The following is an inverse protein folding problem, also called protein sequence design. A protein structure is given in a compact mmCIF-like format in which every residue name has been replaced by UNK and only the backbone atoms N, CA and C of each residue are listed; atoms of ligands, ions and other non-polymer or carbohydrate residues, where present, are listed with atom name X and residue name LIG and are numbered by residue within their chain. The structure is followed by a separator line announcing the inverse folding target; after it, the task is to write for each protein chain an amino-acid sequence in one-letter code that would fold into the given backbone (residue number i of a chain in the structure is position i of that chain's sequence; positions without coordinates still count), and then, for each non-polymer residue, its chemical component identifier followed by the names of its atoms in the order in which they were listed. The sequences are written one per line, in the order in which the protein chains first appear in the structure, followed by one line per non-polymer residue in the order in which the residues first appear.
data_IF_853442345251
#
_entry.id   IF_853442345251
#
_cell.length_a   1.000
_cell.length_b   1.000
_cell.length_c   1.000
_cell.angle_alpha   90.00
_cell.angle_beta   90.00
_cell.angle_gamma   90.00
#
_symmetry.space_group_name_H-M   'P 1'
#
loop_
_entity.id
_entity.type
_entity.pdbx_description
1 polymer ?
#
# COMPACT_ATOMS: atom_id res chain seq x y z
N UNK A 1 7.14 10.42 -14.52
CA UNK A 1 7.36 9.76 -13.56
C UNK A 1 9.49 10.35 -13.40
N UNK A 2 9.90 9.91 -14.32
CA UNK A 2 11.90 10.59 -13.71
C UNK A 2 11.98 12.07 -13.37
N UNK A 3 11.37 13.19 -13.59
CA UNK A 3 11.12 14.68 -13.14
C UNK A 3 10.38 14.31 -11.64
N UNK A 4 9.27 13.48 -11.66
CA UNK A 4 8.35 13.16 -9.79
C UNK A 4 9.40 12.52 -8.97
N UNK A 5 10.29 11.82 -9.60
CA UNK A 5 11.75 11.22 -8.37
C UNK A 5 12.26 12.32 -8.19
N UNK A 6 12.94 12.95 -8.95
CA UNK A 6 14.20 13.76 -8.57
C UNK A 6 13.42 15.13 -8.01
N UNK A 7 12.37 15.52 -7.96
CA UNK A 7 11.70 16.49 -7.45
C UNK A 7 11.00 16.12 -5.86
N UNK A 8 10.96 14.59 -5.60
CA UNK A 8 10.89 13.85 -4.48
C UNK A 8 11.53 13.55 -3.86
N UNK A 9 12.92 13.31 -4.66
CA UNK A 9 14.32 13.22 -3.59
C UNK A 9 15.13 14.09 -3.21
N UNK A 10 15.11 15.55 -3.66
CA UNK A 10 15.30 17.11 -3.77
C UNK A 10 14.48 17.36 -2.37
N UNK A 11 13.20 17.37 -2.52
CA UNK A 11 12.33 17.67 -1.11
C UNK A 11 12.88 16.89 -0.53
N UNK A 12 13.43 15.28 -0.24
CA UNK A 12 13.96 14.66 1.02
C UNK A 12 14.62 15.45 1.53
N UNK A 13 16.09 15.78 0.57
CA UNK A 13 17.04 16.05 1.17
C UNK A 13 17.17 17.23 1.78
N UNK A 14 16.81 18.48 0.71
CA UNK A 14 16.41 19.61 1.48
C UNK A 14 16.18 19.52 3.02
N UNK A 15 14.60 18.63 3.49
CA UNK A 15 14.11 18.99 4.62
C UNK A 15 15.13 17.94 5.35
N UNK A 16 15.76 16.87 5.32
CA UNK A 16 16.71 15.86 5.94
C UNK A 16 17.94 17.25 6.46
N UNK A 17 18.70 17.75 5.08
CA UNK A 17 20.00 18.48 6.08
C UNK A 17 19.89 19.67 6.58
N UNK A 18 18.69 20.23 6.47
CA UNK A 18 18.31 21.72 6.71
C UNK A 18 17.42 21.18 8.06
N UNK A 19 16.74 20.26 8.50
CA UNK A 19 16.00 20.38 9.66
C UNK A 19 16.20 19.78 10.88
N UNK A 20 16.98 19.17 10.81
CA UNK A 20 17.64 18.06 12.13
C UNK A 20 16.81 16.89 12.60
N UNK A 21 16.72 16.55 13.43
CA UNK A 21 16.18 15.18 14.04
C UNK A 21 14.77 15.65 14.33
N UNK A 22 14.67 16.92 15.41
CA UNK A 22 13.61 17.73 15.46
C UNK A 22 12.51 18.08 14.02
N UNK A 23 12.87 18.41 13.17
CA UNK A 23 12.23 18.68 11.96
C UNK A 23 11.58 17.65 11.35
N UNK A 24 12.44 16.47 11.46
CA UNK A 24 11.99 15.30 10.80
C UNK A 24 10.80 14.93 11.39
N UNK A 25 10.93 15.29 12.91
CA UNK A 25 9.88 14.06 13.33
C UNK A 25 8.37 15.08 13.65
N UNK A 26 8.42 15.73 13.14
CA UNK A 26 7.34 16.90 12.55
C UNK A 26 7.28 16.82 11.08
N UNK A 27 7.85 16.50 10.51
CA UNK A 27 7.11 16.27 9.11
C UNK A 27 6.87 14.91 8.86
N UNK A 28 7.17 14.06 9.46
CA UNK A 28 6.82 12.87 9.28
C UNK A 28 5.69 12.41 10.25
N UNK A 29 4.98 13.09 11.37
CA UNK A 29 4.08 13.27 11.94
C UNK A 29 2.69 13.63 11.08
N UNK A 30 3.27 14.47 10.62
CA UNK A 30 2.29 15.35 9.32
C UNK A 30 2.00 14.37 8.06
N UNK A 31 2.79 13.68 7.57
CA UNK A 31 3.54 12.62 6.35
C UNK A 31 2.06 11.76 6.96
N UNK A 32 2.27 10.88 8.60
CA UNK A 32 1.64 10.03 8.94
C UNK A 32 0.35 10.20 8.96
N UNK A 33 0.05 11.56 9.46
CA UNK A 33 -2.00 11.79 9.50
C UNK A 33 -2.37 11.76 8.35
N UNK A 34 -1.25 12.27 7.28
CA UNK A 34 -2.51 12.40 5.69
C UNK A 34 -2.43 11.19 5.25
N UNK A 35 -1.34 10.23 5.32
CA UNK A 35 -1.18 8.45 4.74
C UNK A 35 -2.69 8.27 5.83
N UNK A 36 -2.76 8.41 6.90
CA UNK A 36 -4.09 7.31 7.38
C UNK A 36 -5.16 8.00 7.06
N UNK A 37 -5.45 9.04 6.77
CA UNK A 37 -6.79 9.99 5.88
C UNK A 37 -6.81 9.52 4.89
N UNK A 38 -5.77 9.87 4.26
CA UNK A 38 -5.78 9.34 2.38
C UNK A 38 -6.38 7.48 2.43
N UNK A 39 -5.92 6.57 2.87
CA UNK A 39 -5.78 5.33 3.19
C UNK A 39 -7.48 4.97 4.07
N UNK A 40 -7.85 5.54 4.74
CA UNK A 40 -9.64 5.22 5.45
C UNK A 40 -10.47 6.06 4.71
N UNK A 41 -10.61 7.11 4.10
CA UNK A 41 -11.42 7.99 3.45
C UNK A 41 -11.99 7.07 2.73
N UNK A 42 -11.22 6.43 1.40
CA UNK A 42 -11.70 5.95 0.08
C UNK A 42 -12.62 4.58 0.71
N UNK A 43 -12.41 3.70 1.69
CA UNK A 43 -12.93 2.34 2.48
C UNK A 43 -14.26 3.48 3.23
N UNK A 44 -14.49 3.72 4.10
CA UNK A 44 -15.32 4.25 4.75
C UNK A 44 -16.44 4.75 3.28
N UNK A 45 -16.11 5.32 2.81
CA UNK A 45 -17.20 6.34 1.60
C UNK A 45 -17.24 4.50 0.73
N UNK A 46 -16.45 3.51 0.46
CA UNK A 46 -16.70 2.77 -0.46
C UNK A 46 -17.95 1.73 0.31
N UNK A 47 -17.67 1.52 1.62
CA UNK A 47 -18.46 1.15 2.91
C UNK A 47 -19.88 1.69 2.58
N UNK A 48 -20.04 2.81 2.77
CA UNK A 48 -21.45 3.58 2.25
C UNK A 48 -21.96 3.99 1.14
N UNK A 49 -21.26 3.62 0.24
CA UNK A 49 -22.28 3.37 -1.47
C UNK A 49 -22.38 2.19 -1.70
N UNK A 50 -21.69 1.14 -1.38
CA UNK A 50 -22.01 -0.02 -1.19
C UNK A 50 -23.31 -1.00 -0.04
N UNK A 51 -23.65 0.59 0.87
CA UNK A 51 -24.46 -0.40 1.74
C UNK A 51 -24.74 -1.60 3.00
N UNK A 52 -23.12 -1.65 3.09
CA UNK A 52 -22.81 -2.57 3.70
C UNK A 52 -22.56 -1.71 5.46
N UNK A 53 -22.70 -0.53 5.19
CA UNK A 53 -22.99 -0.30 6.88
C UNK A 53 -21.93 1.17 6.79
N UNK A 54 -21.60 1.88 7.85
CA UNK A 54 -21.36 3.06 8.51
C UNK A 54 -19.31 2.36 9.03
N UNK A 55 -19.49 1.49 9.69
CA UNK A 55 -18.15 0.67 9.53
C UNK A 55 -17.21 -0.19 8.83
N UNK A 56 -16.70 -0.04 7.54
CA UNK A 56 -16.18 -0.79 6.64
C UNK A 56 -15.49 -2.15 7.38
N UNK A 57 -14.87 -1.82 8.99
CA UNK A 57 -14.08 -3.38 9.42
C UNK A 57 -14.98 -4.00 10.04
N UNK A 58 -16.48 -3.89 10.42
CA UNK A 58 -17.33 -4.85 10.91
C UNK A 58 -17.82 -5.72 9.62
N UNK A 59 -18.38 -4.83 8.45
CA UNK A 59 -19.34 -5.05 7.79
C UNK A 59 -18.90 -5.95 6.25
N UNK A 60 -17.28 -6.02 6.18
CA UNK A 60 -16.44 -6.92 5.04
C UNK A 60 -17.12 -8.39 5.37
N UNK A 61 -17.56 -8.69 5.99
CA UNK A 61 -18.11 -9.86 6.17
C UNK A 61 -18.92 -10.44 5.28
N UNK A 62 -19.99 -9.60 5.01
CA UNK A 62 -20.93 -9.71 4.90
C UNK A 62 -20.69 -9.58 3.22
N UNK A 63 -19.88 -8.66 2.88
CA UNK A 63 -18.94 -8.62 1.54
C UNK A 63 -17.96 -9.53 1.13
N UNK A 64 -17.38 -10.34 2.34
CA UNK A 64 -16.41 -11.66 1.58
C UNK A 64 -18.01 -12.45 1.31
N UNK A 65 -18.74 -13.14 1.48
CA UNK A 65 -19.64 -13.74 1.37
C UNK A 65 -20.62 -13.18 0.20
N UNK A 66 -21.10 -12.00 -0.24
CA UNK A 66 -20.95 -11.39 -1.89
C UNK A 66 -19.90 -11.88 -2.39
N UNK A 67 -18.66 -11.87 -2.21
CA UNK A 67 -17.96 -12.23 -3.35
C UNK A 67 -17.57 -13.44 -3.74
N UNK A 68 -18.29 -14.36 -2.49
CA UNK A 68 -17.90 -15.83 -2.79
C UNK A 68 -19.19 -15.95 -3.83
N UNK A 69 -20.02 -16.06 -3.61
CA UNK A 69 -21.47 -15.82 -4.66
C UNK A 69 -20.76 -15.85 -6.13
N UNK A 70 -20.37 -14.15 -6.11
CA UNK A 70 -19.79 -13.84 -7.86
C UNK A 70 -18.60 -14.57 -8.02
N UNK A 71 -17.72 -14.88 -7.50
CA UNK A 71 -16.79 -15.86 -7.90
C UNK A 71 -16.98 -17.32 -8.52
N UNK A 72 -18.17 -17.70 -7.82
CA UNK A 72 -18.62 -19.36 -8.38
C UNK A 72 -19.54 -18.57 -9.64
N UNK A 73 -20.26 -17.81 -9.28
CA UNK A 73 -21.16 -17.14 -10.49
C UNK A 73 -19.86 -16.96 -11.95
N UNK A 74 -19.01 -16.53 -11.50
CA UNK A 74 -18.32 -15.55 -12.97
C UNK A 74 -16.98 -16.86 -13.13
N UNK A 75 -16.79 -17.64 -12.43
CA UNK A 75 -16.06 -19.07 -12.66
C UNK A 75 -14.71 -18.67 -12.65
N UNK A 76 -14.33 -17.92 -11.67
CA UNK A 76 -13.11 -17.41 -10.25
C UNK A 76 -12.21 -19.05 -9.85
N UNK A 77 -11.23 -18.97 -10.52
CA UNK A 77 -10.28 -20.66 -10.36
C UNK A 77 -10.91 -21.54 -11.52
N UNK A 78 -11.91 -21.12 -12.62
CA UNK A 78 -11.87 -22.68 -13.12
C UNK A 78 -11.23 -22.22 -14.91
N UNK A 79 -11.62 -20.96 -14.62
CA UNK A 79 -11.31 -20.02 -16.27
C UNK A 79 -9.69 -19.16 -15.91
N UNK A 80 -8.89 -20.45 -16.75
CA UNK A 80 -6.96 -20.04 -16.91
C UNK A 80 -7.30 -18.93 -17.71
N UNK A 81 -6.37 -18.19 -17.49
CA UNK A 81 -5.85 -17.02 -18.48
C UNK A 81 -4.43 -17.59 -19.35
N UNK A 82 -5.34 -18.11 -21.06
CA UNK A 82 -4.78 -18.05 -21.79
C UNK A 82 -3.33 -17.34 -21.74
N UNK A 83 -3.43 -16.17 -22.08
CA UNK A 83 -2.06 -15.45 -21.85
C UNK A 83 -1.73 -14.90 -20.78
N UNK A 84 -0.51 -14.86 -20.51
CA UNK A 84 0.48 -14.51 -19.16
C UNK A 84 1.15 -12.73 -19.80
N UNK A 85 1.03 -11.89 -19.00
CA UNK A 85 1.85 -10.45 -19.35
C UNK A 85 2.85 -10.16 -17.89
N UNK A 86 4.26 -10.07 -18.69
CA UNK A 86 4.62 -9.71 -17.26
C UNK A 86 4.50 -9.17 -16.32
N UNK A 87 4.39 -9.39 -14.65
CA UNK A 87 4.09 -8.65 -14.06
C UNK A 87 2.63 -7.95 -13.51
N UNK A 88 1.93 -8.60 -14.29
CA UNK A 88 0.06 -8.85 -14.29
C UNK A 88 -0.37 -9.65 -14.03
N UNK A 89 -1.40 -9.68 -12.75
CA UNK A 89 -2.14 -11.19 -12.35
C UNK A 89 -3.56 -11.04 -13.03
N UNK A 90 -4.07 -11.97 -13.36
CA UNK A 90 -5.23 -11.81 -13.70
C UNK A 90 -5.77 -13.02 -11.81
N UNK A 91 -7.37 -12.38 -11.77
CA UNK A 91 -8.21 -12.36 -10.66
C UNK A 91 -8.49 -13.83 -10.80
N UNK A 92 -7.54 -14.79 -10.48
CA UNK A 92 -7.68 -16.32 -10.75
C UNK A 92 -7.53 -17.39 -9.65
N UNK A 93 -6.92 -16.54 -8.20
CA UNK A 93 -7.02 -17.00 -6.84
C UNK A 93 -8.72 -16.50 -6.41
N UNK A 94 -9.07 -17.29 -5.86
CA UNK A 94 -10.27 -17.43 -4.78
C UNK A 94 -10.03 -16.61 -4.02
N UNK A 95 -10.62 -15.67 -3.42
CA UNK A 95 -10.90 -14.60 -1.94
C UNK A 95 -10.82 -15.09 -0.49
N UNK A 96 -11.11 -16.09 -0.63
CA UNK A 96 -10.95 -17.69 0.52
C UNK A 96 -10.21 -18.61 0.03
N UNK A 97 -9.23 -18.23 -0.82
CA UNK A 97 -8.54 -19.86 -0.98
C UNK A 97 -7.43 -19.75 0.65
N UNK A 98 -7.64 -20.68 1.03
CA UNK A 98 -6.91 -21.69 2.15
C UNK A 98 -6.15 -22.46 1.61
N UNK A 99 -4.80 -22.42 1.49
CA UNK A 99 -3.60 -22.71 0.82
C UNK A 99 -3.82 -24.22 1.73
N UNK A 100 -3.66 -24.89 1.08
CA UNK A 100 -3.95 -26.77 1.27
C UNK A 100 -2.84 -27.00 0.96
N UNK A 101 -2.01 -27.63 1.57
CA UNK A 101 -0.71 -28.40 2.15
C UNK A 101 0.23 -28.32 3.14
N UNK A 102 1.02 -28.99 3.45
CA UNK A 102 2.09 -28.66 3.93
C UNK A 102 3.31 -28.17 4.02
N UNK A 103 3.81 -27.78 2.56
CA UNK A 103 4.20 -26.68 2.11
C UNK A 103 3.81 -25.55 2.05
N UNK A 104 2.55 -25.32 1.81
CA UNK A 104 2.09 -23.69 2.18
C UNK A 104 1.76 -23.33 3.52
N UNK A 105 1.69 -24.33 4.48
CA UNK A 105 1.93 -24.17 6.00
C UNK A 105 2.98 -23.56 5.82
N UNK A 106 4.13 -24.31 6.04
CA UNK A 106 5.73 -23.92 5.84
C UNK A 106 5.97 -22.21 5.38
N UNK A 107 5.54 -22.38 3.98
CA UNK A 107 5.78 -20.93 3.31
C UNK A 107 4.93 -20.04 4.39
N UNK A 108 3.76 -20.13 5.28
CA UNK A 108 2.78 -19.26 6.14
C UNK A 108 4.03 -18.62 7.30
N UNK A 109 4.67 -19.90 8.21
CA UNK A 109 5.26 -20.17 9.07
C UNK A 109 6.29 -19.31 8.79
N UNK A 110 7.58 -19.58 7.77
CA UNK A 110 7.96 -19.09 7.17
C UNK A 110 7.92 -17.03 6.83
N UNK A 111 7.09 -17.08 6.39
CA UNK A 111 6.70 -15.32 5.97
C UNK A 111 6.37 -15.11 7.18
N UNK A 112 5.40 -15.82 8.56
CA UNK A 112 5.25 -15.05 9.68
C UNK A 112 6.74 -14.69 10.35
N UNK A 113 7.52 -15.86 10.33
CA UNK A 113 9.04 -15.00 11.52
C UNK A 113 9.80 -14.32 10.75
N UNK A 114 9.60 -14.60 8.87
CA UNK A 114 10.73 -13.20 8.39
C UNK A 114 9.37 -11.64 8.50
N UNK A 115 9.01 -12.12 8.39
CA UNK A 115 7.71 -10.08 9.11
C UNK A 115 7.99 -10.57 10.79
N UNK A 116 8.03 -10.79 11.51
CA UNK A 116 8.16 -10.41 13.03
C UNK A 116 10.13 -10.12 13.20
N UNK A 117 10.69 -10.87 12.63
CA UNK A 117 11.78 -10.72 12.95
C UNK A 117 12.71 -9.44 11.83
N UNK A 118 11.78 -9.23 10.68
CA UNK A 118 12.23 -7.95 10.24
C UNK A 118 11.61 -6.95 11.30
N UNK A 119 10.49 -6.72 11.52
CA UNK A 119 9.72 -5.74 11.99
C UNK A 119 10.63 -5.25 13.64
N UNK A 120 11.25 -5.83 14.31
CA UNK A 120 11.96 -6.08 15.80
C UNK A 120 13.34 -5.28 15.43
N UNK A 121 13.81 -5.93 13.96
CA UNK A 121 15.01 -5.51 13.74
C UNK A 121 15.33 -4.05 13.14
N UNK A 122 14.03 -3.48 13.15
CA UNK A 122 14.36 -1.75 12.32
C UNK A 122 14.96 -0.78 13.17
N UNK A 123 16.16 -0.43 12.68
CA UNK A 123 17.51 0.37 13.49
C UNK A 123 16.46 1.65 13.72
N UNK A 124 15.96 1.85 12.24
CA UNK A 124 15.43 3.32 12.56
C UNK A 124 14.36 3.72 13.82
N UNK A 125 13.71 2.88 14.14
CA UNK A 125 12.50 3.19 14.85
C UNK A 125 13.39 2.96 16.09
N UNK A 126 14.68 1.91 16.94
CA UNK A 126 14.88 1.79 17.68
C UNK A 126 15.46 3.35 18.35
N UNK A 127 16.15 3.97 17.29
CA UNK A 127 17.19 5.17 17.74
C UNK A 127 15.97 6.60 17.72
N UNK A 128 14.99 6.02 17.85
CA UNK A 128 14.20 7.04 18.11
C UNK A 128 13.40 7.11 19.48
N UNK A 129 13.35 5.70 20.40
CA UNK A 129 13.00 5.31 21.92
C UNK A 129 13.77 6.62 22.53
N UNK A 130 15.28 6.72 21.98
CA UNK A 130 16.21 7.47 22.80
C UNK A 130 16.56 8.91 22.57
N UNK A 131 15.32 9.26 21.95
CA UNK A 131 15.34 10.61 21.79
C UNK A 131 14.02 10.87 22.86
N UNK A 132 13.33 10.40 23.54
CA UNK A 132 12.51 10.28 24.68
C UNK A 132 12.86 10.58 26.49
N UNK A 133 12.16 11.55 26.73
CA UNK A 133 12.76 11.94 28.06
C UNK A 133 12.47 10.75 29.15
N UNK A 134 11.58 9.96 29.22
CA UNK A 134 11.51 9.03 29.88
C UNK A 134 11.10 7.65 29.37
N UNK A 135 10.85 6.51 29.82
CA UNK A 135 10.82 5.04 29.83
C UNK A 135 9.28 4.85 29.16
N UNK A 136 8.36 5.83 30.24
CA UNK A 136 7.30 5.81 30.35
C UNK A 136 6.51 6.71 28.96
N UNK A 137 6.73 7.43 28.52
CA UNK A 137 6.67 8.72 27.62
C UNK A 137 6.89 7.73 26.36
N UNK A 138 7.94 7.16 26.19
CA UNK A 138 8.57 5.57 25.10
C UNK A 138 7.38 4.54 25.00
N UNK A 139 6.90 4.13 26.12
CA UNK A 139 5.83 3.08 26.32
C UNK A 139 4.73 3.61 25.57
N UNK A 140 4.30 4.77 26.16
CA UNK A 140 3.11 5.53 25.58
C UNK A 140 3.29 5.88 23.89
N UNK A 141 4.31 6.59 23.73
CA UNK A 141 4.62 6.03 22.03
C UNK A 141 4.50 5.22 21.39
N UNK A 142 4.93 3.57 21.87
CA UNK A 142 4.67 2.32 21.04
C UNK A 142 2.95 2.00 21.15
N UNK A 143 2.66 2.36 22.25
CA UNK A 143 0.97 2.16 21.98
C UNK A 143 0.50 2.86 21.00
N UNK A 144 0.84 4.08 20.67
CA UNK A 144 0.08 4.52 19.77
C UNK A 144 0.81 4.28 18.71
N UNK A 145 1.75 3.38 18.69
CA UNK A 145 2.10 3.44 16.85
C UNK A 145 1.46 2.33 16.58
N UNK A 146 1.38 1.15 17.76
CA UNK A 146 0.72 -0.18 17.48
C UNK A 146 -0.69 0.10 17.13
N UNK A 147 -1.65 1.09 17.89
CA UNK A 147 -2.66 1.67 17.66
C UNK A 147 -2.72 2.08 16.15
N UNK A 148 -2.25 2.86 15.32
CA UNK A 148 -2.41 3.51 14.14
C UNK A 148 -1.71 1.90 13.36
N UNK A 149 -0.79 1.32 13.60
CA UNK A 149 -0.48 0.39 12.37
C UNK A 149 -1.75 -1.26 12.57
N UNK A 150 -2.62 -1.27 13.79
CA UNK A 150 -3.64 -1.93 13.88
C UNK A 150 -5.01 -1.16 13.29
N UNK A 151 -4.94 -0.10 12.88
CA UNK A 151 -5.69 0.79 12.27
C UNK A 151 -5.51 0.72 10.68
N UNK A 152 -4.41 0.23 10.34
CA UNK A 152 -4.26 0.01 8.63
C UNK A 152 -4.38 -1.61 8.73
N UNK A 153 -3.81 -2.41 9.34
CA UNK A 153 -4.04 -3.24 9.00
C UNK A 153 -5.16 -4.02 8.77
N UNK A 154 -6.16 -3.62 10.18
CA UNK A 154 -7.31 -3.61 9.91
C UNK A 154 -8.36 -3.37 9.17
N UNK A 155 -7.82 -2.51 8.24
CA UNK A 155 -8.58 -1.57 7.31
C UNK A 155 -8.15 -2.37 5.74
N UNK A 156 -6.95 -2.66 5.53
CA UNK A 156 -6.49 -2.90 4.49
C UNK A 156 -7.55 -4.36 3.79
N UNK A 157 -7.45 -5.32 4.45
CA UNK A 157 -8.44 -6.44 4.18
C UNK A 157 -9.93 -5.80 3.64
N UNK A 158 -10.21 -4.53 4.40
CA UNK A 158 -11.85 -3.89 3.88
C UNK A 158 -12.15 -3.63 2.56
N UNK A 159 -10.53 -2.84 2.36
CA UNK A 159 -10.34 -1.75 1.46
C UNK A 159 -10.42 -3.29 -0.33
N UNK A 160 -9.23 -4.23 0.05
CA UNK A 160 -9.42 -5.06 -0.71
C UNK A 160 -10.52 -5.41 -1.07
N UNK A 161 -11.05 -6.16 -0.32
CA UNK A 161 -12.29 -6.38 -0.53
C UNK A 161 -13.51 -5.69 -1.38
N UNK A 162 -13.81 -4.61 -0.83
CA UNK A 162 -14.93 -3.55 -1.47
C UNK A 162 -14.57 -3.14 -2.95
N UNK A 163 -12.71 -3.39 -3.52
CA UNK A 163 -12.07 -2.79 -4.57
C UNK A 163 -12.57 -3.98 -5.50
N UNK A 164 -12.19 -5.07 -4.98
CA UNK A 164 -12.80 -6.36 -6.19
C UNK A 164 -14.07 -6.80 -5.90
N UNK A 165 -14.76 -6.08 -5.22
CA UNK A 165 -16.58 -6.04 -5.34
C UNK A 165 -17.02 -5.11 -6.46
N UNK A 166 -16.09 -4.06 -6.03
CA UNK A 166 -16.38 -2.70 -7.36
C UNK A 166 -16.13 -3.48 -8.55
N UNK A 167 -14.93 -4.10 -8.77
CA UNK A 167 -14.87 -4.78 -10.35
C UNK A 167 -16.12 -6.11 -10.58
N UNK A 168 -16.37 -6.82 -9.49
CA UNK A 168 -17.10 -7.64 -9.73
C UNK A 168 -18.63 -7.75 -9.80
N UNK A 169 -19.25 -6.88 -8.76
CA UNK A 169 -20.33 -7.03 -8.90
C UNK A 169 -21.29 -6.71 -10.08
N UNK A 170 -22.19 -7.18 -10.99
CA UNK A 170 -22.86 -6.04 -12.14
C UNK A 170 -24.45 -5.34 -11.61
N UNK A 171 -24.41 -5.01 -10.47
CA UNK A 171 -25.49 -4.31 -9.89
C UNK A 171 -24.83 -2.73 -9.69
N UNK A 172 -23.82 -2.99 -9.64
CA UNK A 172 -22.78 -1.33 -9.16
C UNK A 172 -22.46 -0.85 -10.88
N UNK A 173 -22.92 0.42 -10.75
CA UNK A 173 -22.52 1.32 -12.35
C UNK A 173 -20.94 0.98 -12.03
N UNK A 174 -20.09 0.63 -11.47
CA UNK A 174 -18.77 0.87 -11.64
C UNK A 174 -18.37 -0.73 -12.21
N UNK A 175 -19.40 -2.05 -11.98
CA UNK A 175 -19.02 -3.04 -12.24
C UNK A 175 -18.49 -3.40 -13.74
N UNK A 176 -17.67 -4.28 -14.01
CA UNK A 176 -16.80 -4.13 -15.40
C UNK A 176 -17.01 -5.68 -15.70
N UNK A 177 -16.91 -6.59 -15.11
CA UNK A 177 -17.12 -8.20 -15.49
C UNK A 177 -18.61 -8.30 -16.19
N UNK A 178 -18.68 -8.48 -17.39
CA UNK A 178 -19.69 -8.85 -17.91
C UNK A 178 -19.97 -7.64 -19.14
N UNK A 179 -19.37 -6.53 -18.91
CA UNK A 179 -19.33 -5.43 -20.16
C UNK A 179 -19.16 -5.80 -21.46
N UNK A 180 -19.58 -4.86 -22.45
CA UNK A 180 -18.62 -5.31 -23.77
C UNK A 180 -17.17 -4.68 -23.34
N UNK A 181 -15.56 -4.56 -24.02
CA UNK A 181 -14.70 -4.36 -23.91
C UNK A 181 -15.02 -3.39 -24.12
N UNK A 182 -15.67 -2.93 -25.55
CA UNK A 182 -15.43 -1.41 -26.13
C UNK A 182 -15.63 -0.42 -24.73
N UNK A 183 -16.50 -0.76 -24.46
CA UNK A 183 -17.65 0.08 -22.76
C UNK A 183 -16.55 0.53 -22.01
N UNK A 184 -15.86 -0.89 -21.51
CA UNK A 184 -14.82 -1.01 -20.76
C UNK A 184 -13.66 -0.76 -21.16
N UNK A 185 -13.18 -0.30 -22.23
CA UNK A 185 -11.92 0.29 -22.66
C UNK A 185 -12.06 1.99 -23.10
N UNK A 186 -13.29 2.35 -23.03
CA UNK A 186 -13.66 3.71 -22.72
C UNK A 186 -13.49 4.52 -21.39
N UNK A 187 -13.23 3.74 -20.16
CA UNK A 187 -13.66 3.94 -19.15
C UNK A 187 -12.51 4.74 -19.32
N UNK A 188 -12.06 5.84 -18.33
CA UNK A 188 -10.79 6.89 -18.20
C UNK A 188 -10.00 6.73 -17.73
N UNK A 189 -10.62 5.27 -16.20
CA UNK A 189 -9.37 5.28 -15.26
C UNK A 189 -8.25 3.60 -16.05
N UNK A 190 -9.23 2.71 -16.96
CA UNK A 190 -8.85 2.23 -17.81
C UNK A 190 -8.07 2.54 -18.74
N UNK A 191 -8.03 3.78 -19.51
CA UNK A 191 -7.13 4.11 -20.53
C UNK A 191 -5.97 4.53 -19.58
N UNK A 192 -5.85 5.59 -18.56
CA UNK A 192 -4.93 5.88 -17.64
C UNK A 192 -3.79 4.63 -17.30
N UNK A 193 -4.75 3.47 -16.59
CA UNK A 193 -3.46 2.52 -15.94
C UNK A 193 -3.07 1.51 -17.43
N UNK A 194 -3.78 1.53 -18.33
CA UNK A 194 -3.72 0.77 -19.53
C UNK A 194 -1.78 1.47 -20.33
N UNK A 195 -2.36 2.71 -20.52
CA UNK A 195 -1.17 3.45 -21.12
C UNK A 195 0.09 3.21 -20.60
N UNK A 196 -0.21 3.12 -18.91
CA UNK A 196 1.42 3.18 -18.14
C UNK A 196 1.33 1.80 -18.15
N UNK A 197 0.46 0.92 -18.47
CA UNK A 197 1.31 -0.55 -18.89
C UNK A 197 0.78 -1.50 -17.05
N UNK A 198 0.33 -0.84 -16.17
CA UNK A 198 -0.36 -1.65 -15.47
C UNK A 198 -1.31 -2.46 -14.66
N UNK A 199 -2.32 -2.51 -16.15
CA UNK A 199 -3.44 -2.87 -16.50
C UNK A 199 -3.18 -3.51 -18.18
N UNK A 200 -3.98 -4.28 -18.47
CA UNK A 200 -4.22 -5.41 -19.34
C UNK A 200 -5.47 -5.61 -19.81
N UNK A 201 -6.20 -5.46 -20.68
CA UNK A 201 -7.19 -6.11 -21.35
C UNK A 201 -6.99 -7.47 -22.65
N UNK A 202 -7.15 -8.18 -22.59
CA UNK A 202 -6.96 -9.21 -23.80
C UNK A 202 -7.86 -10.21 -23.83
N UNK A 203 -8.60 -9.54 -25.26
CA UNK A 203 -10.18 -10.68 -25.40
C UNK A 203 -9.60 -12.07 -25.72
N UNK A 204 -9.81 -13.07 -25.03
CA UNK A 204 -8.83 -14.16 -25.67
C UNK A 204 -10.04 -15.37 -26.01
N UNK A 205 -11.44 -15.11 -25.70
CA UNK A 205 -12.83 -15.49 -26.45
C UNK A 205 -12.96 -15.27 -27.50
N UNK A 206 -12.76 -13.93 -27.81
CA UNK A 206 -13.82 -13.36 -28.98
C UNK A 206 -14.39 -13.37 -29.15
N UNK A 207 -15.03 -12.87 -27.68
CA UNK A 207 -17.14 -12.83 -28.06
C UNK A 207 -17.42 -11.31 -27.01
N UNK A 208 -16.20 -9.95 -27.25
CA UNK A 208 -16.51 -9.02 -27.06
C UNK A 208 -16.67 -8.74 -25.90
N UNK A 209 -16.99 -9.58 -24.85
CA UNK A 209 -17.21 -9.42 -23.07
C UNK A 209 -15.91 -9.23 -22.54
N UNK A 210 -16.34 -8.69 -21.35
CA UNK A 210 -14.83 -8.75 -20.52
C UNK A 210 -15.20 -9.97 -19.37
N UNK A 211 -14.54 -10.99 -19.61
CA UNK A 211 -14.38 -11.67 -18.46
C UNK A 211 -13.17 -11.82 -17.72
N UNK A 212 -13.63 -12.22 -16.38
CA UNK A 212 -12.43 -12.52 -15.13
C UNK A 212 -11.06 -12.82 -15.64
N UNK A 213 -10.77 -13.56 -16.37
CA UNK A 213 -9.55 -14.30 -17.25
C UNK A 213 -8.91 -13.69 -18.03
N UNK A 214 -9.76 -12.22 -18.53
CA UNK A 214 -8.87 -11.79 -19.13
C UNK A 214 -9.10 -10.21 -18.83
N UNK A 215 -9.04 -9.64 -17.41
CA UNK A 215 -8.85 -8.67 -16.93
C UNK A 215 -7.44 -8.97 -16.14
N UNK A 216 -6.45 -8.30 -16.32
CA UNK A 216 -5.19 -7.87 -15.85
C UNK A 216 -4.82 -7.33 -15.49
N UNK A 217 -4.42 -7.14 -13.94
CA UNK A 217 -3.59 -5.78 -13.21
C UNK A 217 -3.00 -6.18 -11.96
N UNK A 218 -2.03 -5.28 -12.37
CA UNK A 218 -0.73 -4.96 -10.98
C UNK A 218 -1.77 -5.10 -9.62
N UNK A 219 -1.19 -5.94 -8.31
CA UNK A 219 -1.42 -5.75 -7.00
C UNK A 219 -1.35 -4.53 -6.73
N UNK A 220 -0.18 -4.02 -7.12
CA UNK A 220 0.57 -2.95 -6.16
C UNK A 220 -0.24 -1.48 -6.95
N UNK A 221 -1.03 -1.50 -7.87
CA UNK A 221 -1.81 -0.23 -7.95
C UNK A 221 -3.07 -0.39 -7.71
N UNK A 222 -3.89 -1.40 -6.68
CA UNK A 222 -5.09 -1.59 -6.15
C UNK A 222 -5.39 -0.13 -5.59
N UNK A 223 -4.46 0.14 -4.62
CA UNK A 223 -4.62 1.04 -3.15
C UNK A 223 -4.71 2.42 -4.27
N UNK A 224 -4.00 2.75 -4.96
CA UNK A 224 -4.26 3.88 -5.79
C UNK A 224 -5.16 4.22 -7.05
N UNK A 225 -5.53 3.16 -7.13
CA UNK A 225 -6.41 2.71 -8.66
C UNK A 225 -8.24 2.86 -7.82
N UNK A 226 -8.45 2.45 -6.67
CA UNK A 226 -9.42 2.27 -5.93
C UNK A 226 -10.45 3.50 -6.25
N UNK A 227 -10.38 4.65 -5.84
CA UNK A 227 -10.86 5.67 -5.84
C UNK A 227 -11.21 5.71 -7.21
N UNK A 228 -10.70 5.62 -8.41
CA UNK A 228 -11.04 6.00 -9.51
C UNK A 228 -11.96 4.55 -9.91
N UNK A 229 -11.40 3.21 -9.87
CA UNK A 229 -12.65 2.38 -9.84
C UNK A 229 -14.04 2.20 -9.24
N UNK A 230 -14.60 3.05 -7.82
CA UNK A 230 -14.55 3.36 -7.02
C UNK A 230 -16.12 4.54 -7.94
N UNK A 231 -15.44 5.40 -8.47
CA UNK A 231 -15.97 6.54 -9.01
C UNK A 231 -15.87 7.84 -8.02
N UNK A 232 -14.69 7.61 -7.38
CA UNK A 232 -14.87 8.69 -6.04
C UNK A 232 -14.84 10.11 -7.26
N UNK A 233 -14.83 11.28 -6.22
CA UNK A 233 -14.57 12.51 -6.87
C UNK A 233 -12.88 12.64 -6.77
N UNK A 234 -12.49 13.48 -7.90
CA UNK A 234 -10.56 13.21 -8.34
C UNK A 234 -10.19 13.79 -6.84
N UNK A 235 -10.55 14.86 -6.14
CA UNK A 235 -9.84 15.40 -4.94
C UNK A 235 -9.30 13.75 -3.85
N UNK A 236 -10.23 12.79 -3.92
CA UNK A 236 -10.09 11.47 -3.33
C UNK A 236 -8.90 10.73 -4.24
N UNK A 237 -9.24 10.82 -5.07
CA UNK A 237 -7.69 9.95 -5.60
C UNK A 237 -6.12 10.91 -5.51
N UNK A 238 -6.42 12.28 -5.82
CA UNK A 238 -5.23 13.03 -5.58
C UNK A 238 -4.90 12.91 -3.79
N UNK A 239 -5.67 12.86 -3.04
CA UNK A 239 -5.42 12.46 -1.52
C UNK A 239 -4.68 11.33 -1.64
N UNK A 240 -4.79 10.00 -2.24
CA UNK A 240 -4.80 8.62 -2.41
C UNK A 240 -3.36 8.74 -2.78
N UNK A 241 -3.19 9.59 -3.55
CA UNK A 241 -1.47 9.65 -4.68
C UNK A 241 -0.90 10.66 -3.08
N UNK A 242 -1.58 11.28 -2.70
CA UNK A 242 -0.42 12.25 -1.87
C UNK A 242 -0.14 11.41 -0.52
N UNK A 243 -1.05 10.77 -0.02
CA UNK A 243 -0.83 9.91 0.84
C UNK A 243 0.02 8.63 0.28
N UNK A 244 0.01 8.01 -0.73
CA UNK A 244 1.09 7.23 -0.83
C UNK A 244 2.75 7.94 -0.96
N UNK A 245 3.01 9.05 -1.91
CA UNK A 245 3.94 9.49 -1.78
C UNK A 245 4.31 9.93 -0.40
N UNK A 246 3.51 10.84 0.62
CA UNK A 246 3.46 10.92 1.83
C UNK A 246 4.34 9.57 2.43
N UNK A 247 3.45 8.28 2.49
CA UNK A 247 4.55 7.15 3.11
C UNK A 247 6.03 7.10 2.08
N UNK A 248 6.62 6.72 0.94
CA UNK A 248 7.13 6.78 0.47
C UNK A 248 8.33 7.22 0.70
N UNK A 249 8.19 8.82 0.85
CA UNK A 249 9.09 9.77 1.54
C UNK A 249 9.38 9.53 3.08
N UNK A 250 8.53 9.46 4.30
CA UNK A 250 8.60 8.96 5.45
C UNK A 250 9.62 7.58 5.37
N UNK A 251 9.55 7.05 4.60
CA UNK A 251 10.48 5.90 4.72
C UNK A 251 11.83 6.21 4.45
N UNK A 252 11.73 6.91 3.21
CA UNK A 252 13.08 6.97 2.35
C UNK A 252 14.20 8.08 3.51
N UNK A 253 13.29 9.21 4.38
CA UNK A 253 13.92 9.51 5.44
C UNK A 253 14.46 8.97 6.65
N UNK A 254 13.26 7.80 7.08
CA UNK A 254 13.48 7.53 8.01
C UNK A 254 15.05 6.10 7.72
N UNK A 255 15.22 5.71 6.51
CA UNK A 255 15.86 5.22 6.53
C UNK A 255 17.47 5.54 5.99
N UNK A 256 17.42 7.22 5.53
CA UNK A 256 18.47 7.61 5.42
C UNK A 256 19.41 8.19 6.28
N UNK A 257 18.54 8.33 7.25
CA UNK A 257 18.95 8.75 8.80
C UNK A 257 19.61 7.55 9.45
N UNK A 258 18.89 6.53 9.50
CA UNK A 258 19.75 5.04 9.65
C UNK A 258 20.89 4.91 9.28
N UNK A 259 21.03 5.20 7.74
CA UNK A 259 22.30 4.89 7.20
C UNK A 259 23.23 5.99 7.40
N UNK A 260 23.29 6.89 7.71
CA UNK A 260 23.74 8.25 8.01
C UNK A 260 24.36 7.84 9.42
N UNK A 261 23.96 7.50 10.55
CA UNK A 261 24.01 7.21 11.63
C UNK A 261 24.83 6.28 12.11
N UNK A 262 24.84 5.08 10.98
CA UNK A 262 25.87 4.34 10.59
C UNK A 262 26.54 4.25 10.60
N UNK A 263 27.13 4.94 9.22
CA UNK A 263 28.08 5.31 8.51
C UNK A 263 28.83 6.60 9.58
N UNK A 264 28.75 7.65 10.20
CA UNK A 264 28.75 8.68 10.84
C UNK A 264 29.63 8.14 11.84
N UNK A 265 28.61 7.36 13.00
CA UNK A 265 28.76 6.55 14.68
C UNK A 265 29.43 5.33 14.12
N UNK A 266 29.31 3.76 13.24
CA UNK A 266 30.02 2.81 13.76
C UNK A 266 31.16 2.85 12.51
N UNK A 267 31.11 3.36 11.07
CA UNK A 267 32.21 3.53 10.46
C UNK A 267 33.02 4.31 10.89
N UNK A 268 32.68 6.03 10.52
CA UNK A 268 34.09 6.94 10.75
C UNK A 268 34.01 6.89 12.52
N UNK A 269 33.68 6.95 13.69
CA UNK A 269 33.90 7.01 14.91
C UNK A 269 34.21 6.43 15.43
N UNK A 270 33.81 4.47 14.83
CA UNK A 270 34.24 3.72 15.78
C UNK A 270 35.65 2.97 15.13
N UNK A 271 35.42 3.00 13.68
CA UNK A 271 36.67 2.62 12.98
C UNK A 271 38.02 3.30 12.00
N UNK A 272 37.25 4.72 11.58
CA UNK A 272 38.33 5.84 11.11
C UNK A 272 39.07 6.28 11.89
N UNK A 273 38.45 6.83 12.53
CA UNK A 273 38.81 8.41 13.96
C UNK A 273 38.24 8.50 14.95
N UNK A 274 38.46 7.75 16.00
CA UNK A 274 38.18 7.56 17.79
C UNK A 274 38.11 9.37 17.88
N UNK A 275 39.17 10.09 17.75
CA UNK A 275 39.10 11.24 18.21
C UNK A 275 38.44 11.88 17.36
N UNK A 276 37.68 12.14 16.45
CA UNK A 276 36.85 13.28 15.43
C UNK A 276 35.97 14.20 16.56
N UNK A 277 36.49 15.12 16.32
CA UNK A 277 35.46 16.30 16.91
C UNK A 277 33.83 16.34 16.59
N UNK A 278 33.03 16.65 17.30
CA UNK A 278 31.66 16.49 17.37
C UNK A 278 31.35 17.15 16.04
N UNK A 279 31.71 17.95 15.33
CA UNK A 279 31.95 19.06 14.12
C UNK A 279 31.63 18.37 12.81
N UNK A 280 32.76 17.33 12.90
CA UNK A 280 33.55 16.68 11.80
C UNK A 280 32.23 15.67 11.68
N UNK A 281 31.91 14.66 12.98
CA UNK A 281 31.06 13.80 12.68
C UNK A 281 29.58 13.85 12.43
N UNK A 282 29.16 15.64 12.63
CA UNK A 282 28.15 15.88 11.93
C UNK A 282 28.12 15.75 10.49
N UNK A 283 29.50 16.45 9.72
CA UNK A 283 29.65 16.96 8.64
C UNK A 283 29.67 15.48 7.59
N UNK A 284 30.15 14.76 8.28
CA UNK A 284 29.96 13.26 7.83
C UNK A 284 28.74 12.64 8.04
N UNK A 285 27.58 13.05 8.30
CA UNK A 285 26.73 12.54 9.03
C UNK A 285 25.45 12.95 8.16
N UNK A 286 25.66 14.37 7.27
CA UNK A 286 25.06 15.04 6.62
C UNK A 286 24.99 14.60 4.62
#
# INVERSE_FOLDING_TARGET
FELGVWFGLLGILLCSMLGGMRAVTWTQVAQYIVLIIAYLVPVFWMSNAQDFGLIPQFSYGSAVERISELEVSAGVGQLMPSESFVGLRALTTPHAAASEGILASWQFVTLVMVLMCGTASLPHILMRYFTTPSVRDARRSVVYSLFFIFLLYFTAPALATFTKLQIMDPNLATGIIGKSIADVQSLEWIQKWSNVGFLAISDSNGNGLLEINEFFMRGDIVVLATPEIAGLPYVISGLVAAGGMAAAMSTADGLLLAIANALSHDLYYKIIDPEADTRTRLIVAR
#
